data_IF_059620582031
#
_entry.id   IF_059620582031
#
_cell.length_a   1.000
_cell.length_b   1.000
_cell.length_c   1.000
_cell.angle_alpha   90.00
_cell.angle_beta   90.00
_cell.angle_gamma   90.00
#
_symmetry.space_group_name_H-M   'P 1'
#
loop_
_entity.id
_entity.type
_entity.pdbx_description
1 polymer ?
#
# COMPACT_ATOMS: atom_id res chain seq x y z
N UNK A 1 -4.45 -16.49 -27.12
CA UNK A 1 -6.10 -15.60 -27.30
C UNK A 1 -5.88 -15.85 -26.05
N UNK A 2 -6.96 -15.13 -25.00
CA UNK A 2 -7.72 -15.41 -23.98
C UNK A 2 -9.04 -16.28 -24.21
N UNK A 3 -9.33 -17.37 -24.01
CA UNK A 3 -10.53 -17.83 -23.96
C UNK A 3 -11.53 -16.68 -23.38
N UNK A 4 -12.75 -17.06 -24.46
CA UNK A 4 -14.07 -16.37 -24.41
C UNK A 4 -14.90 -16.66 -23.22
N UNK A 5 -16.42 -16.50 -22.48
CA UNK A 5 -17.62 -17.23 -22.09
C UNK A 5 -18.75 -16.61 -22.58
N UNK A 6 -19.70 -17.48 -22.34
CA UNK A 6 -20.84 -17.51 -22.67
C UNK A 6 -21.62 -16.38 -21.03
N UNK A 7 -21.29 -15.17 -20.56
CA UNK A 7 -21.81 -14.91 -19.44
C UNK A 7 -23.50 -15.15 -19.26
N UNK A 8 -23.91 -15.06 -20.49
CA UNK A 8 -25.98 -15.33 -19.98
C UNK A 8 -25.70 -16.60 -19.87
N UNK A 9 -24.88 -18.05 -19.97
CA UNK A 9 -24.98 -19.22 -19.52
C UNK A 9 -24.81 -18.76 -17.81
N UNK A 10 -23.93 -18.14 -17.35
CA UNK A 10 -24.34 -18.36 -16.05
C UNK A 10 -24.82 -17.20 -14.97
N UNK A 11 -25.76 -16.69 -15.93
CA UNK A 11 -26.78 -15.13 -15.37
C UNK A 11 -27.89 -16.56 -15.33
N UNK A 12 -28.04 -17.99 -15.87
CA UNK A 12 -29.15 -18.88 -15.88
C UNK A 12 -28.59 -19.83 -15.42
N UNK A 13 -27.78 -20.07 -14.56
CA UNK A 13 -26.84 -21.08 -13.71
C UNK A 13 -26.80 -20.33 -12.34
N UNK A 14 -26.96 -19.34 -11.98
CA UNK A 14 -27.29 -18.70 -11.13
C UNK A 14 -28.24 -17.68 -11.10
N UNK A 15 -28.97 -18.32 -11.02
CA UNK A 15 -30.51 -17.46 -11.01
C UNK A 15 -30.92 -16.86 -9.52
N UNK A 16 -30.99 -17.33 -8.20
CA UNK A 16 -30.80 -16.62 -7.35
C UNK A 16 -29.84 -15.69 -6.62
N UNK A 17 -30.90 -14.37 -6.23
CA UNK A 17 -30.27 -12.86 -6.23
C UNK A 17 -29.92 -13.58 -4.51
N UNK A 18 -28.36 -12.78 -4.30
CA UNK A 18 -27.75 -13.08 -3.07
C UNK A 18 -27.81 -11.78 -2.63
N UNK A 19 -28.41 -10.92 -1.24
CA UNK A 19 -28.34 -9.98 -0.65
C UNK A 19 -26.39 -9.30 -0.25
N UNK A 20 -26.01 -8.49 -0.63
CA UNK A 20 -24.12 -8.57 -0.63
C UNK A 20 -24.55 -7.95 1.24
N UNK A 21 -25.24 -7.35 1.33
CA UNK A 21 -25.73 -6.81 3.07
C UNK A 21 -25.28 -7.94 3.95
N UNK A 22 -26.30 -8.58 3.96
CA UNK A 22 -27.07 -10.22 4.42
C UNK A 22 -25.41 -10.70 4.69
N UNK A 23 -24.79 -11.02 3.42
CA UNK A 23 -23.71 -11.86 3.35
C UNK A 23 -22.25 -10.73 4.96
N UNK A 24 -22.28 -9.68 3.96
CA UNK A 24 -21.48 -8.35 4.79
C UNK A 24 -22.15 -8.77 6.12
N UNK A 25 -23.26 -8.85 6.75
CA UNK A 25 -23.81 -8.97 8.09
C UNK A 25 -22.99 -10.26 9.28
N UNK A 26 -23.35 -11.23 8.24
CA UNK A 26 -22.64 -12.74 8.25
C UNK A 26 -21.01 -12.40 8.45
N UNK A 27 -20.55 -11.69 7.54
CA UNK A 27 -18.79 -11.70 7.94
C UNK A 27 -18.42 -10.77 9.44
N UNK A 28 -19.52 -9.86 9.72
CA UNK A 28 -19.25 -8.91 10.36
C UNK A 28 -19.51 -10.02 11.99
N UNK A 29 -20.72 -10.57 11.65
CA UNK A 29 -20.66 -11.41 13.07
C UNK A 29 -19.44 -12.00 13.41
N UNK A 30 -18.50 -12.73 12.66
CA UNK A 30 -17.78 -13.65 12.60
C UNK A 30 -16.13 -12.47 12.77
N UNK A 31 -16.45 -11.16 12.93
CA UNK A 31 -15.04 -10.28 13.53
C UNK A 31 -14.45 -10.14 11.91
N UNK A 32 -15.33 -9.88 10.39
CA UNK A 32 -14.45 -9.67 9.57
C UNK A 32 -15.42 -8.22 9.19
N UNK A 33 -14.61 -7.28 9.60
CA UNK A 33 -15.64 -6.15 8.76
C UNK A 33 -14.77 -5.31 8.12
N UNK A 34 -15.49 -5.23 6.78
CA UNK A 34 -15.31 -4.89 5.18
C UNK A 34 -15.46 -3.50 5.27
N UNK A 35 -14.26 -2.70 5.63
CA UNK A 35 -14.42 -1.16 5.73
C UNK A 35 -14.89 -0.76 3.73
N UNK A 36 -15.06 0.60 3.23
CA UNK A 36 -15.96 0.95 2.19
C UNK A 36 -14.51 0.95 0.94
N UNK A 37 -13.73 0.76 0.97
CA UNK A 37 -12.36 0.16 0.32
C UNK A 37 -12.60 -1.16 -0.45
N UNK A 38 -13.09 -1.72 0.74
CA UNK A 38 -13.26 -3.28 0.17
C UNK A 38 -14.92 -3.85 -0.48
N UNK A 39 -15.44 -2.82 -0.04
CA UNK A 39 -17.07 -3.07 -0.51
C UNK A 39 -17.42 -2.84 -2.18
N UNK A 40 -16.99 -3.80 -2.77
CA UNK A 40 -16.45 -3.93 -3.92
C UNK A 40 -17.59 -4.29 -4.90
N UNK A 41 -18.41 -5.43 -4.19
CA UNK A 41 -19.16 -5.86 -5.07
C UNK A 41 -20.93 -5.33 -5.18
N UNK A 42 -21.23 -5.25 -6.57
CA UNK A 42 -22.49 -4.94 -6.86
C UNK A 42 -23.45 -5.53 -7.53
N UNK A 43 -23.11 -6.90 -7.24
CA UNK A 43 -24.50 -7.68 -7.66
C UNK A 43 -23.89 -9.10 -7.59
N UNK A 44 -24.61 -10.23 -6.70
CA UNK A 44 -24.55 -11.69 -6.64
C UNK A 44 -25.17 -12.57 -6.48
N UNK A 45 -25.28 -13.68 -6.96
CA UNK A 45 -26.47 -14.65 -7.57
C UNK A 45 -25.90 -15.75 -7.27
N UNK A 46 -26.84 -16.54 -6.87
CA UNK A 46 -26.21 -18.20 -6.71
C UNK A 46 -27.27 -18.88 -7.89
N UNK A 47 -26.77 -20.52 -7.69
CA UNK A 47 -26.79 -21.34 -8.57
C UNK A 47 -26.70 -22.57 -7.63
N UNK A 48 -27.13 -23.66 -8.66
CA UNK A 48 -26.48 -25.08 -7.57
C UNK A 48 -25.04 -25.57 -7.77
N UNK A 49 -24.39 -24.98 -6.79
CA UNK A 49 -22.80 -25.50 -6.59
C UNK A 49 -22.30 -24.70 -7.67
N UNK A 50 -22.95 -22.97 -7.87
CA UNK A 50 -22.06 -21.99 -8.55
C UNK A 50 -22.39 -20.58 -7.48
N UNK A 51 -21.88 -19.83 -7.88
CA UNK A 51 -22.13 -18.09 -7.91
C UNK A 51 -21.80 -17.38 -9.06
N UNK A 52 -22.33 -16.09 -9.41
CA UNK A 52 -21.59 -15.07 -9.90
C UNK A 52 -21.86 -13.63 -9.58
N UNK A 53 -20.61 -13.15 -9.50
CA UNK A 53 -20.40 -11.59 -8.80
C UNK A 53 -20.48 -10.79 -9.88
N UNK A 54 -20.69 -9.40 -9.63
CA UNK A 54 -19.80 -8.06 -10.06
C UNK A 54 -19.28 -7.43 -9.60
N UNK A 55 -17.99 -7.22 -9.20
CA UNK A 55 -17.06 -6.39 -8.65
C UNK A 55 -16.64 -4.87 -9.59
N UNK A 56 -16.55 -4.04 -9.43
CA UNK A 56 -16.22 -2.92 -9.39
C UNK A 56 -15.69 -1.98 -8.28
N UNK A 57 -14.88 -1.07 -8.74
CA UNK A 57 -12.74 -0.18 -8.33
C UNK A 57 -13.80 0.86 -9.39
N UNK A 58 -13.73 2.49 -8.24
CA UNK A 58 -13.57 3.93 -8.83
C UNK A 58 -12.63 4.17 -9.22
N UNK A 59 -11.16 3.48 -8.54
CA UNK A 59 -10.02 4.06 -8.81
C UNK A 59 -9.18 2.82 -9.23
N UNK A 60 -8.47 3.90 -10.89
CA UNK A 60 -7.35 2.94 -11.49
C UNK A 60 -5.85 3.69 -11.26
N UNK A 61 -5.83 3.99 -10.13
CA UNK A 61 -4.63 4.46 -9.61
C UNK A 61 -3.37 3.23 -10.04
N UNK A 62 -3.07 4.10 -11.26
CA UNK A 62 -2.00 3.61 -12.05
C UNK A 62 -0.87 2.30 -11.99
N UNK A 63 -0.96 1.36 -10.80
CA UNK A 63 0.15 0.70 -10.48
C UNK A 63 -0.43 -0.92 -10.01
N UNK A 64 -1.64 -1.41 -10.06
CA UNK A 64 -2.12 -2.50 -9.66
C UNK A 64 -2.24 -3.30 -11.47
N UNK A 65 -1.94 -4.49 -11.95
CA UNK A 65 -2.26 -5.14 -12.47
C UNK A 65 -3.71 -6.10 -11.94
N UNK A 66 -3.31 -6.26 -10.63
CA UNK A 66 -4.65 -7.20 -10.09
C UNK A 66 -4.93 -6.00 -9.06
N UNK A 67 -6.07 -4.72 -8.81
CA UNK A 67 -6.39 -4.32 -7.61
C UNK A 67 -6.39 -5.37 -6.47
N UNK A 68 -5.91 -5.36 -5.51
CA UNK A 68 -6.34 -6.30 -4.02
C UNK A 68 -7.68 -6.28 -3.90
N UNK A 69 -8.30 -5.08 -3.67
CA UNK A 69 -9.93 -4.75 -3.20
C UNK A 69 -10.98 -5.61 -4.25
N UNK A 70 -10.65 -5.21 -5.59
CA UNK A 70 -11.47 -6.26 -6.86
C UNK A 70 -11.39 -7.66 -6.27
N UNK A 71 -9.73 -8.01 -6.08
CA UNK A 71 -9.75 -9.23 -6.68
C UNK A 71 -10.23 -10.38 -5.52
N UNK A 72 -10.10 -9.15 -4.08
CA UNK A 72 -10.51 -10.06 -3.19
C UNK A 72 -12.18 -9.98 -3.08
N UNK A 73 -12.74 -9.32 -3.27
CA UNK A 73 -14.53 -9.23 -3.97
C UNK A 73 -14.30 -10.50 -4.87
N UNK A 74 -13.34 -10.58 -5.77
CA UNK A 74 -14.22 -12.19 -6.62
C UNK A 74 -13.54 -13.55 -6.17
N UNK A 75 -12.76 -13.21 -5.00
CA UNK A 75 -12.82 -14.26 -4.15
C UNK A 75 -13.63 -14.76 -3.34
N UNK A 76 -14.40 -13.53 -2.90
CA UNK A 76 -15.30 -13.71 -2.41
C UNK A 76 -16.41 -14.54 -2.72
N UNK A 77 -17.14 -14.41 -4.15
CA UNK A 77 -18.30 -14.84 -4.60
C UNK A 77 -17.79 -16.41 -4.31
N UNK A 78 -16.82 -17.10 -3.90
CA UNK A 78 -16.71 -18.71 -3.72
C UNK A 78 -17.88 -18.21 -1.86
N UNK A 79 -17.69 -17.85 -1.27
CA UNK A 79 -18.51 -17.66 -0.15
C UNK A 79 -19.95 -18.09 -0.73
N UNK A 80 -20.49 -17.20 -1.44
CA UNK A 80 -21.96 -17.26 -2.20
C UNK A 80 -22.47 -18.99 -2.50
N UNK A 81 -21.19 -19.86 -3.00
CA UNK A 81 -21.32 -20.87 -3.78
C UNK A 81 -22.47 -21.84 -2.88
N UNK A 82 -22.51 -21.93 -1.41
CA UNK A 82 -22.62 -22.47 -0.83
C UNK A 82 -23.81 -21.26 0.05
N UNK A 83 -25.11 -21.49 0.82
CA UNK A 83 -25.96 -20.66 1.88
C UNK A 83 -25.11 -20.34 3.10
N UNK A 84 -24.23 -19.25 3.32
CA UNK A 84 -24.23 -19.52 4.40
C UNK A 84 -24.69 -18.10 5.59
N UNK A 85 -24.69 -18.74 6.79
CA UNK A 85 -26.03 -18.02 7.94
C UNK A 85 -24.73 -17.81 8.78
N UNK A 86 -25.57 -16.85 9.71
CA UNK A 86 -24.35 -16.59 11.09
C UNK A 86 -23.99 -17.62 12.09
N UNK A 87 -24.69 -18.83 11.25
CA UNK A 87 -24.87 -20.24 12.47
C UNK A 87 -23.68 -20.91 11.65
N UNK A 88 -23.50 -20.53 10.34
CA UNK A 88 -22.33 -21.36 10.11
C UNK A 88 -21.43 -20.73 10.18
N UNK A 89 -20.03 -22.14 10.76
CA UNK A 89 -18.63 -21.40 10.43
C UNK A 89 -18.02 -21.14 9.40
N UNK A 90 -17.52 -19.59 9.51
CA UNK A 90 -16.72 -18.95 8.47
C UNK A 90 -15.74 -19.99 7.36
N UNK A 91 -15.74 -19.74 6.39
CA UNK A 91 -14.50 -20.61 5.61
C UNK A 91 -13.69 -19.77 5.03
N UNK A 92 -12.22 -19.32 5.38
CA UNK A 92 -11.90 -18.59 5.14
C UNK A 92 -10.75 -18.53 3.62
N UNK A 93 -10.23 -18.42 3.00
CA UNK A 93 -9.06 -18.18 1.68
C UNK A 93 -8.07 -18.88 2.40
N UNK A 94 -7.37 -19.98 2.04
CA UNK A 94 -6.53 -20.51 2.59
C UNK A 94 -5.21 -20.72 1.34
N UNK A 95 -5.46 -21.02 0.21
CA UNK A 95 -4.57 -21.28 -1.02
C UNK A 95 -5.42 -21.09 -2.01
N UNK A 96 -4.83 -20.91 -2.92
CA UNK A 96 -5.31 -21.38 -4.68
C UNK A 96 -3.47 -21.93 -5.64
N UNK A 97 -4.41 -22.83 -6.18
CA UNK A 97 -3.20 -23.77 -7.25
C UNK A 97 -2.83 -22.79 -8.07
N UNK A 98 -3.48 -22.24 -8.66
CA UNK A 98 -3.16 -21.74 -9.89
C UNK A 98 -3.67 -20.23 -10.33
N UNK A 99 -3.03 -19.16 -10.17
CA UNK A 99 -3.62 -17.57 -10.86
C UNK A 99 -3.19 -17.64 -12.36
N UNK A 100 -3.93 -17.61 -13.54
CA UNK A 100 -3.52 -17.50 -14.91
C UNK A 100 -4.47 -16.45 -15.44
N UNK A 101 -3.34 -15.02 -15.27
CA UNK A 101 -3.74 -13.74 -15.72
C UNK A 101 -3.27 -13.95 -17.02
N UNK A 102 -4.52 -13.67 -17.78
CA UNK A 102 -4.28 -13.20 -19.28
C UNK A 102 -3.80 -11.76 -19.65
N UNK A 103 -4.57 -10.68 -18.52
CA UNK A 103 -4.08 -9.36 -18.77
C UNK A 103 -4.72 -8.46 -17.73
N UNK A 104 -3.93 -7.76 -17.12
CA UNK A 104 -4.32 -6.67 -15.98
C UNK A 104 -6.07 -6.90 -15.42
N UNK A 105 -6.54 -6.97 -14.44
CA UNK A 105 -8.04 -6.78 -14.30
C UNK A 105 -8.80 -5.60 -14.41
N UNK A 106 -9.14 -5.37 -15.58
CA UNK A 106 -11.00 -3.95 -15.60
C UNK A 106 -11.20 -3.63 -14.16
N UNK A 107 -11.54 -2.33 -14.23
CA UNK A 107 -11.97 -1.73 -12.99
C UNK A 107 -13.37 -2.75 -12.59
N UNK A 108 -14.25 -3.27 -13.43
CA UNK A 108 -15.54 -4.11 -13.74
C UNK A 108 -15.66 -4.86 -14.06
N UNK A 109 -15.64 -6.58 -13.17
CA UNK A 109 -14.93 -7.94 -13.63
C UNK A 109 -16.30 -8.56 -12.77
N UNK A 110 -16.95 -9.49 -13.95
CA UNK A 110 -17.36 -10.68 -13.84
C UNK A 110 -16.99 -11.65 -13.06
N UNK A 111 -17.36 -12.30 -12.01
CA UNK A 111 -16.34 -13.50 -10.91
C UNK A 111 -18.03 -14.74 -11.32
N UNK A 112 -17.58 -15.73 -11.97
CA UNK A 112 -18.19 -17.02 -11.44
C UNK A 112 -17.57 -18.21 -10.71
N UNK A 113 -17.76 -18.30 -9.77
CA UNK A 113 -17.29 -19.30 -8.86
C UNK A 113 -18.09 -20.63 -9.36
N UNK A 114 -17.23 -21.79 -9.62
CA UNK A 114 -18.18 -23.01 -9.61
C UNK A 114 -17.68 -24.09 -8.66
N UNK A 115 -18.34 -25.04 -7.77
CA UNK A 115 -17.73 -25.92 -6.76
C UNK A 115 -17.53 -27.34 -7.93
N UNK A 116 -16.31 -27.90 -8.70
CA UNK A 116 -16.04 -28.91 -9.28
C UNK A 116 -16.88 -30.02 -8.99
N UNK A 117 -17.60 -30.75 -9.66
CA UNK A 117 -18.46 -32.26 -9.30
C UNK A 117 -16.62 -33.12 -8.63
N UNK A 118 -16.41 -33.05 -7.24
CA UNK A 118 -15.79 -34.23 -6.61
C UNK A 118 -15.93 -34.31 -5.45
N UNK A 119 -16.70 -35.92 -5.31
CA UNK A 119 -16.62 -36.45 -3.66
C UNK A 119 -15.78 -36.67 -2.70
N UNK A 120 -16.27 -35.98 -1.76
CA UNK A 120 -14.89 -36.78 -0.66
C UNK A 120 -13.65 -36.08 -0.48
N UNK A 121 -13.57 -34.47 0.26
CA UNK A 121 -13.00 -34.16 1.47
C UNK A 121 -13.79 -33.45 2.45
N UNK A 122 -14.03 -34.17 3.94
CA UNK A 122 -15.09 -32.77 4.56
C UNK A 122 -13.73 -32.19 5.05
N UNK A 123 -14.19 -30.79 5.23
CA UNK A 123 -13.31 -29.74 5.16
C UNK A 123 -12.31 -28.65 4.12
N UNK A 124 -12.68 -29.25 2.96
CA UNK A 124 -11.89 -28.58 1.86
C UNK A 124 -12.85 -28.26 0.80
N UNK A 125 -13.99 -27.48 0.85
CA UNK A 125 -14.53 -26.80 -0.57
C UNK A 125 -13.72 -26.38 -1.41
N UNK A 126 -12.82 -27.02 -2.31
CA UNK A 126 -12.24 -26.29 -3.56
C UNK A 126 -13.48 -26.01 -4.66
N UNK A 127 -12.96 -24.32 -5.11
CA UNK A 127 -13.91 -23.76 -6.00
C UNK A 127 -13.17 -23.22 -7.55
N UNK A 128 -13.26 -23.26 -8.52
CA UNK A 128 -12.62 -22.81 -9.51
C UNK A 128 -13.57 -21.03 -10.03
N UNK A 129 -12.20 -20.07 -10.37
CA UNK A 129 -13.16 -18.90 -10.74
C UNK A 129 -12.88 -18.63 -11.66
N UNK A 130 -13.84 -17.84 -12.42
CA UNK A 130 -13.41 -17.41 -13.76
C UNK A 130 -13.81 -16.17 -13.87
N UNK A 131 -12.69 -15.21 -14.06
CA UNK A 131 -13.40 -13.49 -14.58
C UNK A 131 -13.12 -13.45 -15.35
N UNK A 132 -13.86 -12.74 -16.15
CA UNK A 132 -14.32 -12.27 -17.42
C UNK A 132 -14.72 -9.98 -17.17
N UNK A 133 -14.70 -9.50 -18.36
CA UNK A 133 -15.51 -8.21 -18.40
C UNK A 133 -16.57 -8.20 -19.28
N UNK A 134 -17.42 -7.04 -19.33
CA UNK A 134 -18.55 -6.58 -19.65
C UNK A 134 -18.78 -7.36 -21.35
N UNK A 135 -17.49 -7.89 -21.83
CA UNK A 135 -17.68 -8.39 -23.73
C UNK A 135 -17.97 -9.94 -23.40
N UNK A 136 -17.58 -10.61 -21.97
CA UNK A 136 -16.74 -12.16 -21.92
C UNK A 136 -16.26 -12.60 -22.15
N UNK A 137 -14.83 -11.85 -22.42
CA UNK A 137 -13.23 -12.05 -22.72
C UNK A 137 -12.76 -12.62 -20.97
N UNK A 138 -12.20 -13.56 -21.08
CA UNK A 138 -11.71 -14.02 -19.86
C UNK A 138 -10.53 -13.06 -19.08
N UNK A 139 -10.49 -12.48 -18.25
CA UNK A 139 -8.95 -11.73 -17.89
C UNK A 139 -8.33 -13.15 -16.58
N UNK A 140 -8.76 -13.44 -15.98
CA UNK A 140 -8.13 -14.40 -14.81
C UNK A 140 -8.96 -16.02 -14.60
N UNK A 141 -8.14 -17.00 -14.58
CA UNK A 141 -8.59 -18.07 -13.83
C UNK A 141 -8.03 -18.19 -12.70
N UNK A 142 -8.82 -18.74 -11.69
CA UNK A 142 -8.02 -19.05 -10.36
C UNK A 142 -8.45 -20.57 -10.76
N UNK A 143 -7.70 -21.56 -10.48
CA UNK A 143 -8.13 -23.07 -10.05
C UNK A 143 -7.66 -23.51 -8.58
N UNK A 144 -8.94 -24.40 -7.97
CA UNK A 144 -8.33 -25.08 -6.66
C UNK A 144 -7.85 -23.92 -5.21
N UNK A 145 -8.97 -23.10 -5.48
CA UNK A 145 -8.67 -22.32 -4.55
C UNK A 145 -9.73 -22.75 -3.66
N UNK A 146 -8.90 -22.68 -2.36
CA UNK A 146 -9.48 -23.80 -1.37
C UNK A 146 -10.03 -22.65 0.03
N UNK A 147 -11.13 -23.31 0.60
CA UNK A 147 -11.01 -22.35 1.82
C UNK A 147 -11.24 -23.02 2.98
N UNK A 148 -10.86 -23.15 4.20
CA UNK A 148 -10.59 -23.48 5.57
C UNK A 148 -11.81 -23.09 6.30
N UNK A 149 -12.31 -23.86 7.06
CA UNK A 149 -12.98 -23.75 8.30
C UNK A 149 -12.13 -22.73 9.62
N UNK A 150 -12.25 -21.61 9.91
CA UNK A 150 -11.92 -20.58 10.55
C UNK A 150 -12.50 -21.09 11.99
N UNK A 151 -11.79 -21.31 13.17
CA UNK A 151 -12.40 -21.52 14.18
C UNK A 151 -11.96 -19.86 14.94
N UNK A 152 -12.76 -19.22 15.08
CA UNK A 152 -12.83 -17.38 16.12
C UNK A 152 -11.07 -17.31 16.75
N UNK A 153 -10.89 -18.41 17.10
CA UNK A 153 -9.96 -18.47 18.49
C UNK A 153 -8.25 -18.54 17.65
N UNK A 154 -8.29 -19.27 16.35
CA UNK A 154 -7.39 -19.38 15.48
C UNK A 154 -7.29 -18.17 14.69
N UNK A 155 -8.37 -17.24 14.58
CA UNK A 155 -7.75 -16.27 13.14
C UNK A 155 -7.61 -15.01 14.27
N UNK A 156 -8.12 -15.01 15.75
CA UNK A 156 -7.76 -13.84 16.97
C UNK A 156 -6.20 -14.60 17.11
N UNK A 157 -5.79 -15.36 17.21
CA UNK A 157 -4.49 -15.83 17.16
C UNK A 157 -3.24 -15.43 16.09
N UNK A 158 -3.83 -15.07 15.38
CA UNK A 158 -3.12 -15.00 13.79
C UNK A 158 -3.11 -13.36 13.88
N UNK A 159 -3.77 -12.49 14.19
CA UNK A 159 -4.08 -11.03 14.21
C UNK A 159 -3.30 -10.89 15.76
N UNK A 160 -3.51 -11.45 16.40
CA UNK A 160 -2.65 -11.29 17.89
C UNK A 160 -1.12 -11.68 17.84
N UNK A 161 -0.91 -11.91 16.83
CA UNK A 161 1.05 -11.00 16.57
C UNK A 161 0.55 -9.89 16.13
N UNK A 162 0.76 -9.07 17.45
CA UNK A 162 0.32 -7.57 17.50
C UNK A 162 1.24 -6.89 16.66
N UNK A 163 0.43 -6.70 15.25
CA UNK A 163 1.00 -6.15 13.68
C UNK A 163 1.20 -4.79 14.83
N UNK A 164 0.58 -3.94 15.79
CA UNK A 164 0.50 -2.64 16.43
C UNK A 164 2.14 -2.93 16.73
N UNK A 165 3.26 -3.81 16.66
CA UNK A 165 4.51 -3.76 17.67
C UNK A 165 5.53 -3.72 16.08
N UNK A 166 4.62 -3.56 14.92
CA UNK A 166 5.56 -3.51 13.59
C UNK A 166 5.04 -2.03 12.69
N UNK A 167 4.24 -1.43 13.54
CA UNK A 167 3.54 0.06 12.98
C UNK A 167 4.04 0.98 13.51
N UNK A 168 5.45 1.80 13.40
CA UNK A 168 5.79 3.00 13.97
C UNK A 168 4.68 4.19 13.78
N UNK A 169 4.54 5.29 14.53
CA UNK A 169 4.42 6.42 14.67
C UNK A 169 5.13 7.05 14.89
N UNK A 170 5.43 8.55 14.03
CA UNK A 170 5.96 9.56 14.92
C UNK A 170 5.59 10.14 15.77
N UNK A 171 5.63 10.10 16.92
CA UNK A 171 5.67 10.90 18.20
C UNK A 171 6.76 11.75 18.50
N UNK A 172 6.41 12.88 17.99
CA UNK A 172 7.10 14.16 18.71
C UNK A 172 6.50 14.66 20.15
N UNK A 173 7.46 14.17 20.95
CA UNK A 173 7.23 14.60 22.25
C UNK A 173 8.46 15.89 22.47
N UNK A 174 8.25 16.82 23.32
CA UNK A 174 8.69 18.44 23.86
C UNK A 174 9.69 17.54 24.68
N UNK A 175 10.75 17.77 24.35
CA UNK A 175 12.14 17.72 25.59
C UNK A 175 12.63 19.00 25.89
N UNK A 176 12.87 19.12 26.80
CA UNK A 176 13.66 20.40 27.64
C UNK A 176 15.10 20.36 26.78
N UNK A 177 15.37 21.65 26.10
CA UNK A 177 16.64 21.39 25.27
C UNK A 177 17.81 21.19 26.59
N UNK A 178 18.31 20.36 26.62
CA UNK A 178 19.75 20.45 27.54
C UNK A 178 21.01 21.71 27.54
N UNK A 179 20.81 21.86 28.94
CA UNK A 179 21.79 23.54 29.28
C UNK A 179 22.88 22.79 29.01
N UNK A 180 23.48 22.82 27.72
CA UNK A 180 24.98 22.50 27.63
C UNK A 180 25.87 23.78 27.18
N UNK A 181 26.27 24.09 28.67
CA UNK A 181 27.35 25.17 28.75
C UNK A 181 27.90 25.64 27.35
N UNK A 182 27.13 26.92 26.77
CA UNK A 182 27.99 27.42 25.65
C UNK A 182 29.30 27.31 25.91
N UNK A 183 30.39 26.76 25.35
CA UNK A 183 31.93 27.34 25.32
C UNK A 183 32.52 27.84 24.24
N UNK A 184 32.60 29.43 24.68
CA UNK A 184 33.77 30.08 22.93
C UNK A 184 32.64 30.07 21.87
N UNK A 185 32.77 31.48 21.37
CA UNK A 185 32.33 32.03 19.92
C UNK A 185 32.15 31.06 18.97
N UNK A 186 31.27 30.20 18.89
CA UNK A 186 31.00 29.49 17.58
C UNK A 186 30.90 29.72 16.35
N UNK A 187 30.79 29.38 15.04
CA UNK A 187 30.67 29.88 13.86
C UNK A 187 29.57 28.96 13.26
N UNK A 188 28.48 29.52 12.55
CA UNK A 188 27.32 28.65 12.34
C UNK A 188 27.38 28.90 10.31
N UNK A 189 27.82 28.26 9.68
CA UNK A 189 26.71 27.94 8.51
C UNK A 189 25.21 27.79 8.88
N UNK A 190 24.76 28.52 7.70
CA UNK A 190 23.39 29.00 8.10
C UNK A 190 22.68 28.68 6.33
N UNK A 191 22.36 27.47 6.20
CA UNK A 191 21.50 27.14 4.98
C UNK A 191 20.55 27.88 4.70
N UNK A 192 19.60 29.00 4.31
CA UNK A 192 18.58 29.72 4.10
C UNK A 192 18.28 29.70 3.05
N UNK A 193 16.62 30.12 3.06
CA UNK A 193 16.02 30.56 1.51
C UNK A 193 15.90 32.24 2.10
N UNK A 194 15.39 33.36 1.02
CA UNK A 194 15.16 34.63 1.50
C UNK A 194 14.19 35.16 2.44
N UNK A 195 14.09 34.57 3.70
CA UNK A 195 12.65 33.93 4.77
C UNK A 195 13.12 34.71 5.62
N UNK A 196 12.20 35.23 6.37
CA UNK A 196 11.71 36.23 7.81
C UNK A 196 12.51 35.23 8.62
N UNK A 197 12.38 34.25 8.87
CA UNK A 197 12.64 33.01 9.91
C UNK A 197 14.63 32.71 9.65
N UNK A 198 15.04 32.62 8.52
CA UNK A 198 16.73 33.10 8.78
C UNK A 198 17.01 34.22 9.24
N UNK A 199 16.41 35.08 8.81
CA UNK A 199 17.00 36.34 9.25
C UNK A 199 16.79 36.50 11.02
N UNK A 200 15.53 36.24 11.42
CA UNK A 200 15.24 36.38 12.73
C UNK A 200 16.34 35.42 13.84
N UNK A 201 16.69 33.94 13.04
CA UNK A 201 17.88 33.23 13.72
C UNK A 201 18.99 33.66 13.70
N UNK A 202 19.76 34.22 12.52
CA UNK A 202 21.03 35.03 12.35
C UNK A 202 21.12 36.20 13.07
N UNK A 203 20.25 37.04 13.61
CA UNK A 203 19.47 38.20 14.48
C UNK A 203 20.47 37.85 15.55
N UNK A 204 19.53 36.52 16.30
CA UNK A 204 19.48 35.84 17.40
C UNK A 204 20.71 35.55 17.90
N UNK A 205 21.43 34.54 16.73
CA UNK A 205 22.88 34.04 16.89
C UNK A 205 23.45 35.14 17.22
N UNK A 206 23.97 36.53 16.30
CA UNK A 206 24.80 37.88 15.89
C UNK A 206 24.08 38.31 17.76
N UNK A 207 23.54 38.69 18.43
CA UNK A 207 23.29 38.99 19.29
C UNK A 207 23.49 38.18 20.47
N UNK A 208 23.96 37.05 20.49
CA UNK A 208 25.06 35.92 21.74
C UNK A 208 26.33 35.90 21.27
N UNK A 209 26.88 36.85 20.41
CA UNK A 209 28.35 37.17 19.80
C UNK A 209 29.11 36.01 19.27
N UNK A 210 28.02 35.35 18.28
CA UNK A 210 28.01 33.86 17.24
C UNK A 210 28.46 34.85 15.66
N UNK A 211 29.30 34.14 14.99
CA UNK A 211 29.40 34.28 13.96
C UNK A 211 28.38 33.52 13.00
N UNK A 212 28.05 34.40 12.43
CA UNK A 212 26.95 33.34 10.60
C UNK A 212 27.78 33.69 9.75
N UNK A 213 27.52 32.65 8.79
CA UNK A 213 27.74 32.68 7.14
C UNK A 213 26.45 32.24 6.53
N UNK A 214 25.88 33.06 5.86
CA UNK A 214 24.62 32.64 5.03
C UNK A 214 24.95 31.99 3.97
N UNK A 215 24.85 30.64 3.56
CA UNK A 215 24.66 30.15 2.22
C UNK A 215 23.05 29.73 1.64
N UNK A 216 23.10 30.46 0.46
CA UNK A 216 21.33 30.65 -0.03
C UNK A 216 21.87 30.17 -1.32
N UNK A 217 20.64 29.61 -2.04
CA UNK A 217 20.23 28.59 -3.21
C UNK A 217 20.64 30.01 -4.26
N UNK A 218 21.38 30.02 -5.46
CA UNK A 218 22.08 31.01 -6.51
C UNK A 218 21.78 29.72 -7.67
N UNK A 219 22.42 30.76 -8.55
CA UNK A 219 22.45 30.38 -10.21
C UNK A 219 23.68 29.42 -10.56
N UNK A 220 24.69 29.88 -9.50
CA UNK A 220 26.57 29.23 -9.74
C UNK A 220 27.18 30.49 -8.03
N UNK A 221 28.26 29.63 -7.92
CA UNK A 221 28.83 29.77 -6.39
C UNK A 221 29.19 30.91 -6.53
N UNK A 222 28.98 31.93 -5.67
CA UNK A 222 29.50 33.20 -5.89
C UNK A 222 29.96 33.38 -4.04
N UNK A 223 30.74 34.30 -3.96
CA UNK A 223 31.08 35.08 -2.21
C UNK A 223 30.25 36.48 -2.20
N UNK A 224 29.38 36.57 -0.95
CA UNK A 224 28.97 37.77 -0.38
C UNK A 224 29.58 38.33 0.62
N UNK A 225 29.34 39.24 1.01
CA UNK A 225 29.69 39.89 2.07
C UNK A 225 28.91 39.50 3.61
N UNK A 226 27.58 38.78 3.19
CA UNK A 226 26.66 38.10 4.21
C UNK A 226 26.67 36.96 4.13
N UNK A 227 28.00 35.82 3.09
CA UNK A 227 28.12 34.33 2.81
C UNK A 227 28.27 34.05 1.42
N UNK A 228 27.71 32.74 1.34
CA UNK A 228 27.70 32.58 -0.02
C UNK A 228 26.45 32.51 -0.86
N UNK A 229 26.38 32.20 -2.06
CA UNK A 229 25.46 31.90 -2.96
C UNK A 229 25.53 30.33 -3.74
N UNK A 230 25.10 29.17 -3.54
CA UNK A 230 25.69 27.78 -4.23
C UNK A 230 24.31 27.40 -4.88
N UNK A 231 24.56 26.71 -6.52
CA UNK A 231 23.49 25.93 -6.70
C UNK A 231 23.77 24.96 -6.60
N UNK A 232 22.94 24.00 -5.59
CA UNK A 232 22.62 22.40 -4.96
C UNK A 232 22.98 21.80 -6.20
N UNK A 233 21.98 21.92 -6.94
CA UNK A 233 22.46 20.93 -8.24
C UNK A 233 22.99 20.36 -8.87
N UNK A 234 24.34 21.50 -8.75
CA UNK A 234 25.80 21.36 -9.37
C UNK A 234 26.61 20.85 -8.41
N UNK A 235 27.29 19.37 -8.63
CA UNK A 235 27.83 18.95 -7.66
C UNK A 235 29.07 19.82 -7.32
N UNK A 236 29.40 20.54 -7.98
CA UNK A 236 31.30 21.57 -8.00
C UNK A 236 30.88 22.86 -6.95
N UNK A 237 29.62 23.44 -7.32
CA UNK A 237 29.49 24.32 -6.30
C UNK A 237 29.55 23.94 -4.59
N UNK A 238 29.13 23.09 -3.87
CA UNK A 238 28.90 22.72 -2.50
C UNK A 238 30.43 22.11 -2.24
N UNK A 239 31.12 21.55 -3.36
CA UNK A 239 32.79 21.32 -3.19
C UNK A 239 33.41 23.01 -3.12
N UNK A 240 33.34 24.01 -3.90
CA UNK A 240 33.82 25.04 -4.20
C UNK A 240 33.44 25.70 -2.45
N UNK A 241 32.33 26.12 -2.10
CA UNK A 241 31.95 26.30 -0.77
C UNK A 241 32.83 25.65 0.59
N UNK A 242 33.30 24.07 0.36
CA UNK A 242 34.09 23.78 1.45
C UNK A 242 35.67 24.08 1.10
N UNK A 243 36.01 24.26 0.15
CA UNK A 243 37.33 25.06 0.14
C UNK A 243 37.47 26.30 0.51
N UNK A 244 36.49 27.28 0.50
CA UNK A 244 36.21 28.22 0.79
C UNK A 244 36.66 28.53 2.51
N UNK A 245 35.98 27.30 3.05
CA UNK A 245 35.82 27.15 4.48
C UNK A 245 36.60 26.62 5.07
N UNK A 246 38.06 26.00 4.24
CA UNK A 246 39.34 25.32 4.75
C UNK A 246 39.61 26.20 6.01
N UNK A 247 40.18 27.35 5.89
CA UNK A 247 41.15 28.52 6.35
C UNK A 247 39.78 28.56 7.82
N UNK A 248 38.39 28.75 7.86
CA UNK A 248 37.84 28.75 8.83
C UNK A 248 36.31 28.03 8.69
N UNK A 249 36.33 26.91 9.11
CA UNK A 249 35.23 25.47 8.94
C UNK A 249 33.99 26.60 9.97
N UNK A 250 33.11 26.43 9.82
CA UNK A 250 31.68 26.52 10.86
C UNK A 250 31.96 25.50 11.45
N UNK A 251 31.80 25.94 13.03
CA UNK A 251 32.03 25.01 13.80
C UNK A 251 30.12 24.09 14.46
N UNK A 252 28.60 24.91 13.35
CA UNK A 252 28.03 24.09 13.51
C UNK A 252 27.37 24.72 11.82
N UNK A 253 26.38 23.83 12.06
CA UNK A 253 25.21 23.88 10.47
C UNK A 253 24.29 23.83 10.76
N UNK A 254 23.40 24.64 10.30
CA UNK A 254 21.98 24.79 10.39
C UNK A 254 21.32 24.64 9.14
N UNK A 255 20.45 23.63 8.37
CA UNK A 255 19.84 23.40 7.21
C UNK A 255 18.35 23.61 7.54
N UNK A 256 18.30 24.90 6.46
CA UNK A 256 16.78 25.33 6.97
C UNK A 256 16.22 25.22 5.49
N UNK A 257 16.78 24.71 3.88
CA UNK A 257 16.72 24.45 2.81
C UNK A 257 15.32 23.55 2.71
N UNK A 258 15.49 22.60 3.47
CA UNK A 258 14.66 21.00 3.63
C UNK A 258 13.24 21.91 4.44
N UNK A 259 13.01 23.40 4.71
CA UNK A 259 11.94 23.70 5.02
C UNK A 259 11.07 23.93 3.86
N UNK A 260 11.73 24.31 2.78
CA UNK A 260 11.14 24.94 1.68
C UNK A 260 10.25 23.86 1.27
N UNK A 261 8.96 24.09 0.83
CA UNK A 261 7.90 22.95 0.38
C UNK A 261 7.82 22.55 -1.00
N UNK A 262 9.25 22.59 -1.36
CA UNK A 262 9.71 22.00 -3.01
C UNK A 262 9.85 21.22 -3.93
N UNK A 263 10.20 19.75 -3.02
CA UNK A 263 11.10 18.84 -3.82
C UNK A 263 10.52 17.33 -4.10
N UNK A 264 9.96 17.32 -4.85
CA UNK A 264 9.21 15.68 -4.60
C UNK A 264 9.84 14.99 -5.91
N UNK A 265 11.16 13.78 -5.96
CA UNK A 265 11.60 12.64 -6.84
C UNK A 265 10.81 12.14 -6.86
N UNK A 266 10.42 11.39 -8.06
CA UNK A 266 9.21 10.01 -8.97
C UNK A 266 10.58 9.11 -9.27
N UNK A 267 10.08 7.51 -8.96
CA UNK A 267 10.72 6.41 -9.62
C UNK A 267 9.59 5.31 -10.65
N UNK A 268 10.33 4.93 -11.37
CA UNK A 268 9.78 4.47 -12.47
C UNK A 268 9.86 2.93 -12.68
N UNK A 269 9.57 2.28 -12.67
CA UNK A 269 9.99 0.58 -12.79
C UNK A 269 8.72 -0.24 -13.93
N UNK A 270 9.37 -1.05 -14.47
CA UNK A 270 8.60 -2.07 -15.25
C UNK A 270 9.49 -3.29 -15.53
N UNK A 271 9.33 -4.26 -15.04
CA UNK A 271 9.29 -5.60 -15.43
C UNK A 271 8.20 -6.50 -14.98
N UNK A 272 7.92 -7.57 -16.02
CA UNK A 272 6.60 -8.90 -15.91
C UNK A 272 7.13 -9.83 -15.04
N UNK A 273 5.84 -10.09 -14.28
CA UNK A 273 6.73 -10.62 -13.26
C UNK A 273 5.53 -12.23 -13.40
N UNK A 274 6.08 -13.67 -13.21
CA UNK A 274 5.04 -14.95 -12.97
C UNK A 274 5.44 -15.46 -11.73
N UNK A 275 4.35 -15.31 -10.69
CA UNK A 275 4.33 -16.11 -9.55
C UNK A 275 4.13 -17.35 -9.45
N UNK A 276 5.08 -18.34 -9.01
CA UNK A 276 4.42 -20.00 -8.31
C UNK A 276 4.65 -19.50 -7.12
N UNK A 277 3.93 -20.16 -6.16
CA UNK A 277 4.28 -20.46 -4.79
C UNK A 277 4.52 -21.96 -4.92
N UNK A 278 5.84 -21.85 -4.38
CA UNK A 278 6.70 -23.27 -3.82
C UNK A 278 6.42 -23.45 -2.46
N UNK A 279 5.27 -23.92 -2.13
CA UNK A 279 5.14 -24.46 -0.47
C UNK A 279 5.94 -25.72 -0.11
N UNK A 280 7.33 -24.86 0.86
CA UNK A 280 7.99 -25.58 1.43
C UNK A 280 8.37 -25.61 2.99
N UNK A 281 7.33 -25.56 4.19
CA UNK A 281 7.70 -24.99 5.15
C UNK A 281 9.30 -26.52 6.12
N UNK A 282 9.83 -26.16 5.74
CA UNK A 282 11.00 -27.14 6.66
C UNK A 282 10.80 -26.38 7.88
N UNK A 283 10.70 -27.17 8.78
CA UNK A 283 10.63 -27.32 11.01
C UNK A 283 12.05 -27.23 11.17
N UNK A 284 13.17 -26.41 11.38
CA UNK A 284 14.69 -26.25 12.07
C UNK A 284 13.56 -26.63 13.78
N UNK A 285 13.78 -28.29 14.53
CA UNK A 285 14.11 -27.93 15.76
C UNK A 285 15.48 -27.23 16.48
#
# INVERSE_FOLDING_TARGET
MAPSVDRAAWGRDCSTPVSIDELSAVFTHHGLDYGPSLRVLTSLHRGTGAALSLGQVEDRSGHYRVHPALFDGCLRTAAAVSQLTAEDALHLPVALQTLDLYRPLPERVWTYAAQPPREGQEGFSASDLTLCDDDGAVVAVVSGFSVRKAERDVLLRGLDNDFQDWLYRLNWVSRAVPEEAHSAKQHWAVFASEDDFASDLVQVLSQRGERCTLVRKGASFSSTPEGFRINPANPEDPARLVEAWANQPPTGLLYLWGLDEGDQAGDAGAGSTRLRSRGAWARCG
#
